data_IF_128489355224
#
_entry.id   IF_128489355224
#
_cell.length_a   1.000
_cell.length_b   1.000
_cell.length_c   1.000
_cell.angle_alpha   90.00
_cell.angle_beta   90.00
_cell.angle_gamma   90.00
#
_symmetry.space_group_name_H-M   'P 1'
#
loop_
_entity.id
_entity.type
_entity.pdbx_description
1 polymer ?
#
# COMPACT_ATOMS: atom_id res chain seq x y z
N UNK A 1 8.32 1.33 -9.37
CA UNK A 1 7.05 1.64 -8.40
C UNK A 1 6.18 1.48 -9.89
N UNK A 2 5.02 1.32 -9.43
CA UNK A 2 3.68 1.68 -10.02
C UNK A 2 2.02 1.87 -9.59
N UNK A 3 1.41 2.09 -10.51
CA UNK A 3 0.41 2.75 -9.50
C UNK A 3 -0.68 1.22 -9.64
N UNK A 4 -1.41 1.59 -8.51
CA UNK A 4 -2.63 0.82 -8.15
C UNK A 4 -3.89 1.53 -7.79
N UNK A 5 -5.19 1.05 -7.81
CA UNK A 5 -6.53 1.76 -8.03
C UNK A 5 -6.60 1.31 -6.04
N UNK A 6 -7.21 2.59 -5.48
CA UNK A 6 -7.36 2.37 -3.97
C UNK A 6 -8.07 1.14 -3.74
N UNK A 7 -9.34 1.13 -4.38
CA UNK A 7 -9.98 -0.06 -4.34
C UNK A 7 -9.70 -1.42 -4.04
N UNK A 8 -8.45 -1.88 -5.29
CA UNK A 8 -8.17 -2.69 -5.48
C UNK A 8 -7.14 -3.31 -3.63
N UNK A 9 -6.58 -2.07 -3.42
CA UNK A 9 -5.90 -2.67 -1.91
C UNK A 9 -7.01 -2.34 -0.51
N UNK A 10 -8.08 -1.49 -0.72
CA UNK A 10 -9.24 -1.76 -0.03
C UNK A 10 -10.04 -3.29 0.36
N UNK A 11 -10.24 -3.65 -0.83
CA UNK A 11 -10.85 -5.09 -1.18
C UNK A 11 -9.79 -6.40 -0.31
N UNK A 12 -8.92 -5.99 -1.02
CA UNK A 12 -7.33 -7.09 0.59
C UNK A 12 -7.10 -7.07 1.46
N UNK A 13 -7.41 -6.11 1.91
CA UNK A 13 -7.67 -5.29 3.15
C UNK A 13 -9.35 -6.21 3.99
N UNK A 14 -10.13 -6.05 3.28
CA UNK A 14 -11.37 -6.20 3.55
C UNK A 14 -11.21 -7.69 3.55
N UNK A 15 -10.85 -8.39 2.44
CA UNK A 15 -10.76 -10.15 2.92
C UNK A 15 -9.98 -10.64 3.72
N UNK A 16 -8.40 -9.95 4.37
CA UNK A 16 -7.72 -10.22 4.89
C UNK A 16 -7.61 -9.68 6.23
N UNK A 17 -7.96 -8.50 6.50
CA UNK A 17 -7.24 -7.98 7.91
C UNK A 17 -5.81 -7.43 8.37
N UNK A 18 -5.43 -8.19 9.74
CA UNK A 18 -4.00 -8.37 9.95
C UNK A 18 -3.19 -9.08 9.39
N UNK A 19 -3.64 -9.99 9.03
CA UNK A 19 -3.08 -11.06 8.39
C UNK A 19 -2.54 -10.89 7.09
N UNK A 20 -2.96 -9.65 6.59
CA UNK A 20 -2.01 -8.66 5.23
C UNK A 20 -0.55 -7.94 5.63
N UNK A 21 -0.28 -7.79 7.29
CA UNK A 21 0.58 -7.29 7.57
C UNK A 21 1.40 -8.33 8.60
N UNK A 22 1.38 -9.57 8.54
CA UNK A 22 2.23 -10.78 9.07
C UNK A 22 3.28 -10.29 9.44
N UNK A 23 4.32 -9.66 8.07
CA UNK A 23 5.75 -9.80 8.33
C UNK A 23 5.93 -8.36 8.41
N UNK A 24 4.90 -7.13 8.74
CA UNK A 24 5.46 -6.11 9.17
C UNK A 24 5.76 -5.67 10.47
N UNK A 25 6.96 -4.99 10.62
CA UNK A 25 7.17 -5.08 12.00
C UNK A 25 6.92 -4.06 12.99
N UNK A 26 6.20 -3.04 12.14
CA UNK A 26 5.06 -2.02 12.84
C UNK A 26 4.03 -2.64 12.77
N UNK A 27 3.54 -3.15 14.52
CA UNK A 27 2.53 -4.21 15.06
C UNK A 27 1.64 -2.62 14.77
N UNK A 28 0.24 -3.48 13.87
CA UNK A 28 -0.74 -2.37 13.46
C UNK A 28 -1.17 -1.63 15.11
N UNK A 29 -0.98 -0.39 15.00
CA UNK A 29 -1.19 0.82 15.91
C UNK A 29 -2.32 1.09 15.66
N UNK A 30 -3.63 1.74 16.19
CA UNK A 30 -5.23 1.55 15.44
C UNK A 30 -5.48 2.72 14.96
N UNK A 31 -6.24 3.27 15.02
CA UNK A 31 -6.63 4.83 14.79
C UNK A 31 -6.05 5.58 15.30
N UNK A 32 -5.09 5.90 14.59
CA UNK A 32 -4.05 7.78 15.09
C UNK A 32 -4.50 9.00 13.89
N UNK A 33 -3.95 10.23 14.51
CA UNK A 33 -4.31 11.23 13.62
C UNK A 33 -3.91 11.51 12.37
N UNK A 34 -2.79 10.26 11.93
CA UNK A 34 -2.51 9.82 10.59
C UNK A 34 -3.53 9.88 10.06
N UNK A 35 -4.83 8.51 10.48
CA UNK A 35 -5.33 7.77 9.58
C UNK A 35 -6.46 8.66 9.22
N UNK A 36 -6.66 9.88 10.05
CA UNK A 36 -7.56 11.03 10.17
C UNK A 36 -7.60 11.82 8.67
N UNK A 37 -6.05 11.97 8.43
CA UNK A 37 -5.80 13.00 7.13
C UNK A 37 -5.66 12.15 5.99
N UNK A 38 -5.45 10.65 6.09
CA UNK A 38 -5.53 9.96 5.12
C UNK A 38 -7.09 9.83 4.55
N UNK A 39 -8.17 9.26 6.14
CA UNK A 39 -9.06 9.23 5.11
C UNK A 39 -10.08 10.91 4.45
N UNK A 40 -9.70 11.59 5.13
CA UNK A 40 -10.10 12.49 4.94
C UNK A 40 -9.93 13.37 3.32
N UNK A 41 -8.22 13.00 2.69
CA UNK A 41 -7.96 12.97 1.30
C UNK A 41 -8.70 12.11 0.68
N UNK A 42 -9.26 10.61 1.03
CA UNK A 42 -10.11 9.73 0.77
C UNK A 42 -11.37 9.82 0.36
N UNK A 43 -11.67 10.86 1.33
CA UNK A 43 -13.47 11.09 1.15
C UNK A 43 -13.73 12.17 0.38
N UNK A 44 -12.68 13.62 0.09
CA UNK A 44 -12.93 15.00 -0.68
C UNK A 44 -11.69 14.71 -1.25
N UNK A 45 -10.64 14.84 -1.38
CA UNK A 45 -9.84 14.88 -2.62
C UNK A 45 -9.23 13.78 -3.19
N UNK A 46 -10.30 12.89 -3.34
CA UNK A 46 -9.25 11.17 -3.49
C UNK A 46 -8.51 11.39 -5.26
N UNK A 47 -8.32 12.60 -5.97
CA UNK A 47 -7.73 12.60 -7.42
C UNK A 47 -6.03 13.00 -6.97
N UNK A 48 -5.99 13.54 -5.81
CA UNK A 48 -4.65 14.05 -5.26
C UNK A 48 -4.00 13.10 -4.79
N UNK A 49 -4.08 11.93 -3.78
CA UNK A 49 -4.30 10.73 -3.11
C UNK A 49 -2.75 10.22 -3.37
N UNK A 50 -2.53 10.00 -4.80
CA UNK A 50 -1.69 9.52 -5.26
C UNK A 50 -0.45 10.32 -4.13
N UNK A 51 -0.40 11.19 -4.43
CA UNK A 51 0.70 12.52 -3.97
C UNK A 51 1.05 12.46 -2.08
N UNK A 52 -0.49 12.66 -1.69
CA UNK A 52 -0.49 13.00 -0.61
C UNK A 52 0.05 11.82 0.46
N UNK A 53 0.28 10.80 -0.25
CA UNK A 53 0.71 9.33 0.93
C UNK A 53 2.09 8.77 0.21
N UNK A 54 2.14 8.25 1.24
CA UNK A 54 4.31 7.87 1.00
C UNK A 54 4.01 6.21 -0.13
N UNK A 55 2.94 5.69 -0.36
CA UNK A 55 2.89 4.36 -0.89
C UNK A 55 2.79 3.20 -0.34
N UNK A 56 2.66 2.06 -0.82
CA UNK A 56 2.81 0.76 -0.30
C UNK A 56 3.30 -0.12 -0.77
N UNK A 57 4.24 -0.45 0.08
CA UNK A 57 5.20 -1.92 -0.45
C UNK A 57 4.59 -2.92 0.07
N UNK A 58 4.60 -4.20 -1.03
CA UNK A 58 4.48 -5.55 -0.89
C UNK A 58 5.26 -6.61 -1.18
N UNK A 59 5.59 -7.66 -0.32
CA UNK A 59 6.50 -8.71 -0.82
C UNK A 59 5.68 -9.67 -0.98
N UNK A 60 5.91 -10.56 -1.97
CA UNK A 60 5.23 -11.37 -2.28
C UNK A 60 6.17 -12.54 -2.59
N UNK A 61 6.10 -13.97 -2.14
CA UNK A 61 6.88 -14.90 -2.61
C UNK A 61 6.94 -15.46 -3.49
N UNK A 62 5.91 -14.59 -5.09
CA UNK A 62 5.92 -14.73 -6.22
C UNK A 62 5.70 -13.68 -7.12
N UNK A 63 5.58 -13.47 -7.78
CA UNK A 63 5.15 -12.47 -8.86
C UNK A 63 5.32 -12.74 -10.25
N UNK A 64 3.62 -12.87 -11.45
CA UNK A 64 3.60 -13.30 -12.75
C UNK A 64 2.59 -12.35 -13.09
N UNK A 65 3.29 -11.34 -14.21
CA UNK A 65 2.82 -10.77 -15.02
C UNK A 65 1.85 -11.73 -15.65
N UNK A 66 0.55 -11.50 -15.92
CA UNK A 66 -0.66 -12.06 -16.64
C UNK A 66 -0.86 -11.56 -18.09
N UNK A 67 -0.63 -12.37 -19.17
CA UNK A 67 -0.68 -11.83 -20.63
C UNK A 67 -2.39 -11.61 -20.81
N UNK A 68 -3.34 -11.95 -19.78
CA UNK A 68 -4.53 -12.10 -19.97
C UNK A 68 -5.17 -10.64 -19.47
N UNK A 69 -5.60 -9.80 -20.79
CA UNK A 69 -5.82 -8.04 -20.60
C UNK A 69 -5.88 -7.48 -22.30
N UNK A 70 -4.92 -8.33 -23.23
CA UNK A 70 -4.55 -7.84 -24.07
C UNK A 70 -4.75 -6.12 -24.73
N UNK A 71 -3.80 -5.93 -23.25
CA UNK A 71 -3.59 -4.34 -23.54
C UNK A 71 -2.84 -4.52 -24.41
N UNK A 72 -2.95 -3.21 -25.29
CA UNK A 72 -1.86 -2.67 -26.23
C UNK A 72 -1.03 -2.09 -25.57
N UNK A 73 -0.73 -1.55 -24.61
CA UNK A 73 0.30 -0.39 -23.91
C UNK A 73 1.02 -1.60 -23.03
N UNK A 74 1.66 -1.88 -23.05
CA UNK A 74 2.99 -2.49 -22.37
C UNK A 74 2.77 -2.17 -20.97
N UNK A 75 2.66 -0.72 -20.22
CA UNK A 75 3.03 0.06 -19.17
C UNK A 75 1.53 -0.76 -18.42
N UNK A 76 0.68 -1.22 -18.58
CA UNK A 76 -0.70 -1.78 -17.69
C UNK A 76 -0.53 -3.45 -17.74
N UNK A 77 -0.79 -3.97 -16.63
CA UNK A 77 -1.20 -5.35 -16.56
C UNK A 77 -1.63 -6.25 -15.73
N UNK A 78 -2.08 -6.96 -15.19
CA UNK A 78 -2.12 -7.75 -14.00
C UNK A 78 -1.14 -8.24 -14.00
N UNK A 79 -0.98 -8.40 -12.58
CA UNK A 79 0.21 -9.44 -11.73
C UNK A 79 -0.28 -10.37 -10.82
N UNK A 80 -0.14 -11.44 -10.66
CA UNK A 80 -0.18 -12.78 -9.90
C UNK A 80 0.73 -12.53 -9.01
N UNK A 81 -0.04 -12.22 -8.02
CA UNK A 81 1.19 -12.35 -6.73
C UNK A 81 0.45 -13.29 -6.11
N UNK A 82 1.42 -14.56 -5.38
CA UNK A 82 1.41 -15.30 -4.08
C UNK A 82 1.84 -14.87 -3.17
N UNK A 83 1.37 -15.26 -1.85
CA UNK A 83 1.84 -15.18 -0.28
C UNK A 83 2.22 -13.30 0.06
N UNK A 84 1.39 -12.83 -0.39
CA UNK A 84 1.75 -11.70 0.00
C UNK A 84 1.85 -10.60 1.47
N UNK A 85 2.51 -9.78 1.56
CA UNK A 85 2.31 -9.49 3.44
C UNK A 85 2.96 -7.62 2.45
N UNK A 86 1.69 -6.96 2.91
CA UNK A 86 2.13 -5.54 3.55
C UNK A 86 3.22 -5.13 4.27
N UNK A 87 4.40 -4.52 4.31
CA UNK A 87 5.72 -3.89 5.14
C UNK A 87 5.92 -2.52 5.08
N UNK A 88 5.19 -1.58 4.31
CA UNK A 88 4.89 -0.44 4.38
C UNK A 88 3.38 0.11 3.59
N UNK A 89 3.14 1.25 4.10
CA UNK A 89 1.21 1.67 3.69
C UNK A 89 0.45 1.03 4.67
N UNK A 90 0.81 -0.01 6.21
CA UNK A 90 -0.18 -0.17 6.66
C UNK A 90 -1.55 0.09 7.40
N UNK A 91 -1.47 1.26 7.53
CA UNK A 91 -2.18 2.33 8.30
C UNK A 91 -3.48 2.78 6.62
N UNK A 92 -2.29 3.15 5.65
CA UNK A 92 -2.39 3.97 4.68
C UNK A 92 -4.26 3.05 3.56
N UNK A 93 -3.11 1.44 4.24
CA UNK A 93 -4.18 0.85 3.66
C UNK A 93 -5.79 0.00 4.12
N UNK A 94 -4.87 -0.01 5.75
CA UNK A 94 -6.18 0.09 6.45
C UNK A 94 -7.51 0.93 6.73
N UNK A 95 -6.93 2.37 6.52
CA UNK A 95 -7.73 3.98 6.15
C UNK A 95 -8.48 3.34 5.08
N UNK A 96 -7.65 2.73 3.90
CA UNK A 96 -9.10 2.74 2.19
C UNK A 96 -9.67 1.91 2.93
N UNK A 97 -9.35 0.41 3.19
CA UNK A 97 -10.58 -0.56 3.69
C UNK A 97 -11.84 0.10 4.84
N UNK A 98 -11.45 0.74 5.35
CA UNK A 98 -12.60 1.47 6.44
C UNK A 98 -13.21 2.74 5.65
N UNK A 99 -12.49 3.47 5.05
CA UNK A 99 -13.19 4.66 3.81
C UNK A 99 -13.70 3.89 2.58
N UNK A 100 -13.29 2.66 2.28
CA UNK A 100 -14.57 2.14 1.52
C UNK A 100 -15.50 1.40 1.42
N UNK A 101 -15.76 0.98 3.11
CA UNK A 101 -17.26 0.67 3.55
C UNK A 101 -17.87 1.81 3.97
N UNK A 102 -17.43 3.03 4.11
CA UNK A 102 -18.17 4.46 3.93
C UNK A 102 -18.67 4.80 3.11
N UNK A 103 -17.76 5.20 2.03
CA UNK A 103 -17.95 5.46 0.52
C UNK A 103 -17.08 5.30 -0.52
N UNK A 104 -17.56 4.00 -1.08
CA UNK A 104 -16.94 3.31 -2.28
C UNK A 104 -16.65 4.15 -3.28
N UNK A 105 -17.29 4.97 -3.69
CA UNK A 105 -17.69 5.92 -4.84
C UNK A 105 -16.35 6.79 -4.98
N UNK A 106 -15.87 7.50 -3.71
CA UNK A 106 -14.39 8.40 -3.43
C UNK A 106 -13.70 8.04 -3.10
N UNK A 107 -13.43 6.40 -2.92
CA UNK A 107 -12.05 5.37 -2.88
C UNK A 107 -11.77 5.22 -4.40
N UNK A 108 -12.64 4.68 -5.42
CA UNK A 108 -12.48 4.24 -6.57
C UNK A 108 -12.00 5.22 -7.32
N UNK A 109 -12.08 6.68 -7.16
CA UNK A 109 -11.44 7.73 -7.79
C UNK A 109 -9.47 7.75 -7.45
N UNK A 110 -9.29 7.29 -6.09
CA UNK A 110 -7.70 7.57 -5.81
C UNK A 110 -7.24 6.09 -6.07
N UNK A 111 -6.10 6.90 -6.26
CA UNK A 111 -5.08 5.97 -6.94
C UNK A 111 -3.51 5.98 -5.87
N UNK A 112 -2.67 4.68 -5.95
CA UNK A 112 -1.57 4.87 -4.89
C UNK A 112 -0.12 4.18 -5.56
N UNK A 113 0.98 4.98 -5.05
CA UNK A 113 2.08 3.99 -5.59
C UNK A 113 2.33 2.85 -4.90
N UNK A 114 2.26 1.76 -5.80
CA UNK A 114 2.55 0.32 -5.39
C UNK A 114 3.85 0.18 -5.89
N UNK A 115 4.85 -0.95 -4.60
CA UNK A 115 5.91 -1.40 -5.09
C UNK A 115 5.63 -3.21 -4.78
N UNK A 116 5.80 -3.51 -5.74
CA UNK A 116 5.59 -5.66 -5.64
C UNK A 116 7.73 -5.74 -5.50
N UNK A 117 7.84 -6.61 -4.13
CA UNK A 117 8.72 -7.26 -4.70
C UNK A 117 8.84 -8.55 -4.32
N UNK A 118 9.21 -9.53 -5.30
CA UNK A 118 9.75 -10.81 -5.17
C UNK A 118 10.42 -11.20 -4.64
N UNK A 119 10.00 -12.25 -3.80
CA UNK A 119 11.03 -12.83 -2.60
C UNK A 119 11.31 -14.49 -3.61
N UNK A 120 11.30 -14.61 -4.74
CA UNK A 120 11.84 -15.81 -5.69
C UNK A 120 13.01 -15.87 -6.12
N UNK A 121 13.71 -17.29 -5.69
CA UNK A 121 14.96 -17.11 -5.42
C UNK A 121 15.83 -16.09 -4.71
N UNK A 122 15.64 -15.80 -3.59
CA UNK A 122 16.48 -14.25 -2.25
C UNK A 122 16.66 -15.86 -1.32
N UNK A 123 17.85 -15.06 -1.26
CA UNK A 123 18.60 -15.43 0.62
C UNK A 123 17.19 -15.31 1.57
N UNK A 124 17.43 -16.43 2.22
CA UNK A 124 16.50 -16.81 3.37
C UNK A 124 16.21 -15.28 4.27
N UNK A 125 17.12 -14.28 4.36
CA UNK A 125 16.94 -13.30 5.36
C UNK A 125 16.80 -12.17 3.86
N UNK A 126 16.54 -12.09 3.07
CA UNK A 126 16.22 -10.71 2.22
C UNK A 126 14.46 -10.20 2.82
N UNK A 127 13.81 -10.83 2.82
CA UNK A 127 12.39 -10.12 3.42
C UNK A 127 12.91 -9.24 4.41
N UNK A 128 13.21 -9.99 5.67
CA UNK A 128 13.65 -9.41 6.66
C UNK A 128 14.71 -7.99 6.65
N UNK A 129 15.58 -8.12 5.53
CA UNK A 129 16.25 -7.01 5.40
C UNK A 129 15.48 -5.61 4.41
N UNK A 130 14.98 -6.14 3.64
CA UNK A 130 14.10 -5.08 2.93
C UNK A 130 13.20 -4.46 4.12
N UNK A 131 11.96 -5.28 5.15
CA UNK A 131 11.56 -4.73 5.91
C UNK A 131 12.06 -3.94 6.85
N UNK A 132 13.52 -4.36 7.22
CA UNK A 132 13.97 -3.46 8.26
C UNK A 132 14.29 -1.82 7.35
N UNK A 133 14.86 -2.17 5.99
CA UNK A 133 15.16 -0.71 5.56
C UNK A 133 13.88 -0.01 5.68
N UNK A 134 12.62 -0.65 4.92
CA UNK A 134 11.77 0.28 4.88
C UNK A 134 11.30 0.71 6.06
N UNK A 135 11.42 0.60 7.27
CA UNK A 135 11.06 0.22 8.43
C UNK A 135 12.19 1.83 9.40
N UNK A 136 12.67 1.38 8.84
CA UNK A 136 14.22 2.36 9.38
C UNK A 136 14.62 3.99 8.92
N UNK A 137 13.47 3.97 7.89
CA UNK A 137 13.71 5.77 7.75
C UNK A 137 12.89 6.86 8.62
N UNK A 138 13.58 7.80 9.43
CA UNK A 138 13.19 8.48 10.26
C UNK A 138 11.89 9.48 9.90
N UNK A 139 11.04 9.28 10.71
CA UNK A 139 9.96 9.82 10.95
C UNK A 139 10.39 11.56 10.77
N UNK A 140 10.01 12.49 9.57
CA UNK A 140 9.84 13.54 9.72
C UNK A 140 9.02 14.07 10.56
N UNK A 141 9.28 14.97 11.82
CA UNK A 141 9.01 15.38 12.36
C UNK A 141 7.75 16.83 11.83
N UNK A 142 6.49 16.96 12.64
CA UNK A 142 5.84 18.50 12.03
C UNK A 142 6.86 19.65 12.29
N UNK A 143 7.23 19.50 13.24
CA UNK A 143 8.70 20.99 13.56
C UNK A 143 9.67 20.95 12.28
N UNK A 144 10.09 20.11 11.58
CA UNK A 144 10.86 20.02 10.71
C UNK A 144 10.25 20.71 9.28
N UNK A 145 9.10 20.63 9.42
CA UNK A 145 8.15 21.88 7.93
C UNK A 145 8.38 22.90 8.53
N UNK A 146 8.61 23.77 9.49
CA UNK A 146 8.87 25.14 9.95
C UNK A 146 10.25 25.78 8.95
N UNK A 147 11.17 25.05 9.02
CA UNK A 147 11.72 25.76 7.99
C UNK A 147 11.78 25.44 6.19
N UNK A 148 10.63 25.46 5.89
CA UNK A 148 9.81 24.87 4.46
C UNK A 148 9.59 26.60 4.02
#
# INVERSE_FOLDING_TARGET
YGQIDAEQLAELWIENREDLFSKNIRSFVGLTDVNDGIQDTLLHSPETFLYLNNGVTVLCSKIQKTVKGGYSDKSVGDFYCEGISIINGAQTVGTMGTAYQTNSEEVKKAKVFLKLISLENCPPDFALKVTKSTNTQNKVENRDFFEF
#
